data_IF_929800592917
#
_entry.id   IF_929800592917
#
_cell.length_a   1.000
_cell.length_b   1.000
_cell.length_c   1.000
_cell.angle_alpha   90.00
_cell.angle_beta   90.00
_cell.angle_gamma   90.00
#
_symmetry.space_group_name_H-M   'P 1'
#
loop_
_entity.id
_entity.type
_entity.pdbx_description
1 polymer ?
#
# COMPACT_ATOMS: atom_id res chain seq x y z
N UNK A 1 11.35 -3.97 -12.89
CA UNK A 1 11.77 -3.23 -14.63
C UNK A 1 11.00 -4.04 -15.56
N UNK A 2 11.01 -5.18 -15.83
CA UNK A 2 10.66 -6.12 -16.95
C UNK A 2 9.21 -6.02 -17.10
N UNK A 3 8.57 -5.50 -16.20
CA UNK A 3 6.53 -5.04 -16.35
C UNK A 3 6.59 -3.20 -17.06
N UNK A 4 7.28 -2.89 -16.45
CA UNK A 4 7.35 -1.35 -16.89
C UNK A 4 8.08 -1.17 -18.23
N UNK A 5 8.86 -2.30 -18.37
CA UNK A 5 9.75 -2.05 -19.94
C UNK A 5 8.72 -2.58 -21.00
N UNK A 6 7.94 -3.35 -20.68
CA UNK A 6 6.89 -4.23 -21.78
C UNK A 6 5.68 -3.30 -21.37
N UNK A 7 5.09 -2.11 -20.60
CA UNK A 7 4.13 -1.71 -20.83
C UNK A 7 4.35 -0.24 -21.63
N UNK A 8 5.78 0.45 -21.36
CA UNK A 8 5.47 1.13 -22.00
C UNK A 8 7.09 1.28 -23.29
N UNK A 9 6.62 0.04 -23.56
CA UNK A 9 7.89 0.10 -24.88
C UNK A 9 9.56 0.45 -24.50
N UNK A 10 9.66 0.28 -23.32
CA UNK A 10 11.26 0.84 -23.40
C UNK A 10 12.21 0.16 -23.92
N UNK A 11 13.06 0.94 -24.07
CA UNK A 11 14.49 0.40 -24.02
C UNK A 11 15.40 0.18 -22.48
N UNK A 12 16.05 -0.94 -22.39
CA UNK A 12 16.86 -0.86 -21.40
C UNK A 12 18.54 -1.59 -21.40
N UNK A 13 19.20 -1.02 -21.10
CA UNK A 13 20.29 -1.27 -20.69
C UNK A 13 20.90 -1.85 -19.09
N UNK A 14 21.38 -3.14 -18.71
CA UNK A 14 22.57 -3.45 -17.71
C UNK A 14 20.78 -4.27 -17.27
N UNK A 15 19.65 -4.77 -17.41
CA UNK A 15 18.46 -5.52 -17.19
C UNK A 15 18.88 -6.65 -16.47
N UNK A 16 19.79 -7.34 -15.70
CA UNK A 16 20.09 -9.08 -15.77
C UNK A 16 20.62 -8.75 -14.15
N UNK A 17 20.15 -9.95 -13.56
CA UNK A 17 20.39 -10.35 -12.28
C UNK A 17 21.65 -10.53 -12.19
N UNK A 18 21.74 -9.32 -10.37
CA UNK A 18 23.31 -8.95 -10.22
C UNK A 18 23.78 -7.84 -10.87
N UNK A 19 23.51 -6.86 -11.35
CA UNK A 19 23.78 -5.96 -12.11
C UNK A 19 23.42 -4.69 -11.31
N UNK A 20 24.62 -3.61 -10.94
CA UNK A 20 24.62 -2.39 -10.27
C UNK A 20 24.23 -1.34 -11.04
N UNK A 21 23.82 -1.18 -12.23
CA UNK A 21 23.56 -0.01 -12.95
C UNK A 21 22.62 -0.70 -14.02
N UNK A 22 21.72 0.31 -14.18
CA UNK A 22 20.24 0.16 -14.99
C UNK A 22 20.14 1.92 -15.44
N UNK A 23 20.01 1.62 -17.26
CA UNK A 23 19.47 2.57 -17.71
C UNK A 23 17.99 2.25 -18.12
N UNK A 24 16.95 3.26 -18.16
CA UNK A 24 15.81 2.98 -18.73
C UNK A 24 15.29 4.02 -19.47
N UNK A 25 14.76 3.78 -21.09
CA UNK A 25 14.07 4.91 -21.36
C UNK A 25 13.15 4.38 -21.87
N UNK A 26 12.18 5.30 -21.17
CA UNK A 26 10.29 4.94 -21.58
C UNK A 26 10.21 5.37 -22.74
N UNK A 27 9.13 4.54 -23.60
CA UNK A 27 8.21 5.08 -24.57
C UNK A 27 6.92 5.25 -24.47
N UNK A 28 6.42 5.27 -25.05
CA UNK A 28 4.65 5.14 -24.65
C UNK A 28 4.26 4.11 -24.41
N UNK A 29 3.18 5.01 -23.40
CA UNK A 29 2.44 3.54 -22.82
C UNK A 29 1.23 2.98 -23.65
N UNK A 30 1.36 2.11 -24.06
CA UNK A 30 0.16 1.65 -24.49
C UNK A 30 -1.21 1.32 -23.76
N UNK A 31 -2.47 1.57 -23.50
CA UNK A 31 -3.49 0.77 -22.52
C UNK A 31 -3.74 -0.68 -23.26
N UNK A 32 -4.16 -1.41 -22.77
CA UNK A 32 -4.25 -2.87 -22.87
C UNK A 32 -4.51 -3.75 -21.88
N UNK A 33 -4.33 -4.97 -22.38
CA UNK A 33 -4.62 -6.04 -21.54
C UNK A 33 -2.95 -6.92 -21.38
N UNK A 34 -2.27 -6.61 -19.98
CA UNK A 34 -1.17 -7.43 -19.94
C UNK A 34 -1.77 -8.62 -18.38
N UNK A 35 -0.77 -10.03 -18.71
CA UNK A 35 -0.38 -10.79 -17.71
C UNK A 35 1.17 -11.13 -17.46
N UNK A 36 1.25 -11.02 -15.95
CA UNK A 36 2.76 -11.34 -15.55
C UNK A 36 3.02 -12.18 -14.36
N UNK A 37 3.86 -13.32 -14.83
CA UNK A 37 4.22 -13.72 -13.41
C UNK A 37 5.88 -13.67 -12.64
N UNK A 38 5.42 -13.09 -11.46
CA UNK A 38 6.53 -12.82 -11.03
C UNK A 38 7.52 -13.70 -10.58
N UNK A 39 7.21 -14.80 -11.00
CA UNK A 39 8.05 -16.25 -10.81
C UNK A 39 8.62 -16.72 -9.68
N UNK A 40 8.70 -15.66 -8.30
CA UNK A 40 9.07 -16.15 -6.88
C UNK A 40 7.64 -15.31 -6.19
N UNK A 41 8.15 -15.36 -4.73
CA UNK A 41 7.13 -15.00 -3.53
C UNK A 41 7.65 -13.34 -3.90
N UNK A 42 8.15 -12.78 -5.06
CA UNK A 42 8.20 -11.28 -5.00
C UNK A 42 6.96 -10.73 -4.99
N UNK A 43 6.85 -9.43 -4.04
CA UNK A 43 5.50 -9.02 -4.02
C UNK A 43 4.95 -8.21 -4.71
N UNK A 44 3.48 -8.68 -5.07
CA UNK A 44 2.36 -8.03 -6.35
C UNK A 44 2.23 -6.49 -6.19
N UNK A 45 2.14 -6.56 -4.87
CA UNK A 45 1.60 -5.11 -4.39
C UNK A 45 2.79 -4.10 -4.45
N UNK A 46 4.17 -4.25 -4.27
CA UNK A 46 5.07 -3.67 -4.76
C UNK A 46 5.24 -3.45 -6.36
N UNK A 47 5.30 -4.85 -6.58
CA UNK A 47 5.60 -4.33 -8.52
C UNK A 47 4.04 -3.30 -8.82
N UNK A 48 2.52 -3.36 -8.44
CA UNK A 48 1.46 -2.66 -8.65
C UNK A 48 1.68 -1.45 -8.33
N UNK A 49 2.16 -0.89 -7.39
CA UNK A 49 2.79 0.76 -6.57
C UNK A 49 4.03 0.99 -8.23
N UNK A 50 4.52 0.36 -8.84
CA UNK A 50 5.25 0.91 -10.12
C UNK A 50 4.82 1.18 -11.08
N UNK A 51 3.56 0.53 -11.32
CA UNK A 51 2.53 0.30 -12.69
C UNK A 51 1.37 1.86 -12.36
N UNK A 52 0.88 1.77 -11.00
CA UNK A 52 -0.59 2.41 -10.91
C UNK A 52 0.00 3.51 -11.34
N UNK A 53 1.42 4.38 -11.29
CA UNK A 53 1.54 6.01 -11.36
C UNK A 53 1.19 5.79 -13.05
N UNK A 54 1.15 5.20 -13.70
CA UNK A 54 1.19 4.84 -15.24
C UNK A 54 -0.22 5.50 -15.29
N UNK A 55 -1.67 5.58 -14.54
CA UNK A 55 -2.83 6.02 -14.69
C UNK A 55 -2.89 7.62 -15.03
N UNK A 56 -1.51 8.44 -14.63
CA UNK A 56 -1.89 9.77 -15.14
C UNK A 56 -1.11 9.92 -16.67
N UNK A 57 -0.66 8.99 -17.09
CA UNK A 57 0.03 9.11 -18.59
C UNK A 57 -0.55 8.80 -19.72
N UNK A 58 -1.98 7.28 -19.21
CA UNK A 58 -2.36 6.59 -19.87
C UNK A 58 -4.03 7.07 -20.60
N UNK A 59 -4.18 7.02 -21.78
CA UNK A 59 -5.69 7.47 -22.36
C UNK A 59 -6.24 6.32 -22.46
N UNK A 60 -5.85 5.02 -21.89
CA UNK A 60 -6.96 3.56 -22.52
C UNK A 60 -6.25 2.96 -21.21
N UNK A 61 -7.84 2.19 -20.30
CA UNK A 61 -7.65 1.22 -19.10
C UNK A 61 -6.00 0.32 -19.12
N UNK A 62 -5.28 -0.16 -18.52
CA UNK A 62 -4.62 -1.22 -18.25
C UNK A 62 -5.30 -1.99 -17.21
N UNK A 63 -5.24 -3.34 -17.97
CA UNK A 63 -5.94 -4.67 -17.11
C UNK A 63 -4.81 -5.45 -17.36
N UNK A 64 -4.43 -5.86 -15.99
CA UNK A 64 -3.11 -6.39 -15.61
C UNK A 64 -3.82 -8.27 -14.44
N UNK A 65 -3.30 -9.00 -14.97
CA UNK A 65 -3.26 -10.38 -14.32
C UNK A 65 -1.94 -10.54 -13.59
N UNK A 66 -1.22 -9.90 -12.71
CA UNK A 66 -0.16 -10.56 -12.30
C UNK A 66 -0.31 -11.54 -10.92
N UNK A 67 0.50 -12.30 -11.27
CA UNK A 67 1.21 -13.30 -10.18
C UNK A 67 2.61 -13.58 -9.42
N UNK A 68 2.64 -13.68 -7.94
CA UNK A 68 3.43 -13.66 -6.97
C UNK A 68 2.88 -13.70 -5.79
N UNK A 69 3.83 -13.06 -4.71
CA UNK A 69 3.38 -12.94 -3.41
C UNK A 69 2.17 -11.81 -2.75
N UNK A 70 0.96 -12.08 -2.11
CA UNK A 70 0.56 -11.63 -1.97
C UNK A 70 0.41 -10.86 -0.62
N UNK A 71 1.04 -11.97 0.07
CA UNK A 71 1.35 -11.37 1.94
C UNK A 71 2.44 -11.70 2.11
N UNK A 72 3.70 -10.83 1.78
CA UNK A 72 5.03 -11.32 2.34
C UNK A 72 5.60 -10.08 2.60
N UNK A 73 7.02 -10.34 3.28
CA UNK A 73 7.78 -9.85 4.38
C UNK A 73 8.45 -8.37 3.54
N UNK A 74 8.12 -7.70 4.10
CA UNK A 74 8.88 -6.34 3.28
C UNK A 74 8.35 -5.47 2.27
N UNK A 75 6.77 -5.59 2.21
CA UNK A 75 5.65 -4.87 1.55
C UNK A 75 4.56 -4.87 2.05
N UNK A 76 3.46 -3.99 1.98
CA UNK A 76 2.43 -3.85 2.12
C UNK A 76 1.64 -5.10 1.75
N UNK A 77 1.33 -5.79 2.42
CA UNK A 77 0.36 -7.11 2.34
C UNK A 77 -1.21 -6.39 1.60
N UNK A 78 -1.71 -7.73 0.83
CA UNK A 78 -2.94 -7.29 0.02
C UNK A 78 -4.11 -7.16 0.45
N UNK A 79 -4.40 -7.30 1.82
CA UNK A 79 -5.43 -5.79 2.23
C UNK A 79 -4.82 -4.84 2.60
N UNK A 80 -3.72 -4.24 3.24
CA UNK A 80 -3.40 -2.95 3.41
C UNK A 80 -3.30 -2.46 1.91
N UNK A 81 -2.65 -2.88 1.06
CA UNK A 81 -2.96 -2.20 -0.02
C UNK A 81 -4.33 -1.90 -0.93
N UNK A 82 -5.22 -2.98 -0.49
CA UNK A 82 -6.80 -2.78 -0.72
C UNK A 82 -7.17 -1.55 -0.29
N UNK A 83 -7.05 -2.17 1.07
CA UNK A 83 -7.91 -1.33 2.18
C UNK A 83 -7.65 0.22 2.42
N UNK A 84 -6.54 0.39 2.54
CA UNK A 84 -5.84 1.19 2.94
C UNK A 84 -5.01 2.45 1.54
N UNK A 85 -4.35 1.94 1.27
CA UNK A 85 -3.25 2.78 0.05
C UNK A 85 -4.81 2.76 -1.24
N UNK A 86 -4.61 1.67 -1.89
CA UNK A 86 -6.05 2.25 -3.32
C UNK A 86 -7.39 2.98 -2.45
N UNK A 87 -7.34 2.98 -1.48
CA UNK A 87 -8.68 3.64 -0.63
C UNK A 87 -8.29 5.55 -0.39
N UNK A 88 -7.10 5.16 -0.54
CA UNK A 88 -6.53 7.17 -0.76
C UNK A 88 -6.36 7.60 -1.89
N UNK A 89 -5.95 6.57 -3.20
CA UNK A 89 -6.07 7.11 -4.58
C UNK A 89 -6.74 7.43 -5.26
N UNK A 90 -8.05 6.31 -4.95
CA UNK A 90 -9.23 6.23 -5.34
C UNK A 90 -10.24 7.95 -4.81
N UNK A 91 -9.27 8.42 -3.86
CA UNK A 91 -10.36 9.50 -3.31
C UNK A 91 -9.30 10.86 -3.63
N UNK A 92 -8.51 10.61 -4.32
CA UNK A 92 -7.69 11.78 -5.12
C UNK A 92 -7.30 11.42 -6.68
N UNK A 93 -8.77 10.78 -7.51
CA UNK A 93 -8.88 10.61 -8.77
C UNK A 93 -8.06 9.72 -9.57
N UNK A 94 -6.98 8.51 -9.12
CA UNK A 94 -6.87 8.08 -9.16
C UNK A 94 -7.47 6.30 -9.25
N UNK A 95 -8.23 5.94 -10.40
CA UNK A 95 -9.25 4.60 -10.34
C UNK A 95 -8.52 3.38 -10.45
N UNK A 96 -8.38 2.65 -9.45
CA UNK A 96 -7.35 0.96 -9.53
C UNK A 96 -8.62 0.53 -9.13
N UNK A 97 -8.56 -0.76 -9.76
CA UNK A 97 -10.18 -1.73 -9.25
C UNK A 97 -9.16 -3.00 -9.24
N UNK A 98 -9.14 -3.56 -8.06
CA UNK A 98 -8.34 -4.49 -8.07
C UNK A 98 -8.96 -5.68 -6.53
N UNK A 99 -9.28 -6.88 -7.80
CA UNK A 99 -9.67 -8.22 -7.41
C UNK A 99 -9.10 -9.34 -7.00
N UNK A 100 -8.81 -9.91 -5.98
CA UNK A 100 -7.63 -11.22 -5.43
C UNK A 100 -8.52 -12.21 -6.30
N UNK A 101 -7.42 -13.16 -6.39
CA UNK A 101 -7.87 -13.95 -7.57
C UNK A 101 -7.90 -15.62 -6.18
N UNK A 102 -6.37 -15.22 -5.87
CA UNK A 102 -6.07 -16.38 -4.70
C UNK A 102 -4.91 -15.59 -4.00
N UNK A 103 -4.66 -16.20 -2.99
CA UNK A 103 -3.55 -15.63 -1.90
C UNK A 103 -2.45 -16.37 -2.53
N UNK A 104 -1.43 -15.67 -1.85
CA UNK A 104 0.27 -16.04 -2.25
C UNK A 104 1.05 -15.92 -0.81
N UNK A 105 1.50 -16.28 -0.07
CA UNK A 105 2.20 -16.66 1.36
C UNK A 105 3.25 -17.13 0.35
N UNK A 106 4.77 -16.36 1.27
CA UNK A 106 5.85 -17.07 1.45
C UNK A 106 6.07 -18.73 1.86
N UNK A 107 7.11 -19.36 1.21
CA UNK A 107 7.94 -19.34 0.31
C UNK A 107 7.31 -19.50 -0.91
N UNK A 108 6.47 -20.26 -1.38
CA UNK A 108 6.06 -20.37 -2.71
C UNK A 108 5.39 -19.11 -3.74
N UNK A 109 4.85 -18.25 -2.71
CA UNK A 109 4.29 -16.95 -3.56
C UNK A 109 2.90 -18.25 -4.03
N UNK A 110 2.66 -17.38 -5.65
CA UNK A 110 1.60 -17.60 -6.83
C UNK A 110 0.36 -17.59 -6.21
N UNK A 111 0.07 -16.43 -5.97
CA UNK A 111 -1.08 -15.67 -5.59
C UNK A 111 -1.65 -14.85 -6.73
N UNK A 112 -2.30 -14.54 -6.90
CA UNK A 112 -2.81 -13.95 -8.36
C UNK A 112 -3.91 -12.84 -8.27
N UNK A 113 -3.83 -11.74 -8.78
CA UNK A 113 -4.64 -10.51 -8.77
C UNK A 113 -5.16 -10.24 -10.19
N UNK A 114 -6.45 -9.49 -10.39
CA UNK A 114 -6.57 -8.87 -11.58
C UNK A 114 -6.74 -7.42 -10.98
N UNK A 115 -5.96 -6.47 -11.74
CA UNK A 115 -6.17 -5.24 -11.40
C UNK A 115 -6.54 -4.55 -12.74
N UNK A 116 -7.33 -3.48 -12.38
CA UNK A 116 -7.44 -2.72 -13.55
C UNK A 116 -7.17 -0.82 -13.27
N UNK A 117 -6.36 -0.26 -14.27
CA UNK A 117 -5.96 0.59 -13.68
C UNK A 117 -6.66 1.75 -15.15
N UNK A 118 -7.18 2.98 -14.45
CA UNK A 118 -8.12 3.79 -15.15
C UNK A 118 -7.36 5.18 -15.45
N UNK A 119 -7.27 5.64 -16.89
CA UNK A 119 -6.61 7.08 -16.66
C UNK A 119 -7.40 8.00 -15.35
N UNK A 120 -6.75 8.68 -14.98
CA UNK A 120 -6.78 9.31 -13.82
C UNK A 120 -7.48 10.61 -14.40
N UNK A 121 -8.83 10.89 -14.36
CA UNK A 121 -9.90 11.97 -14.74
C UNK A 121 -9.88 12.84 -13.43
N UNK A 122 -9.70 13.99 -13.60
CA UNK A 122 -9.94 14.89 -12.43
C UNK A 122 -9.11 14.92 -11.32
N UNK A 123 -7.98 14.74 -11.52
CA UNK A 123 -7.47 14.13 -10.02
C UNK A 123 -6.93 15.36 -9.03
N UNK A 124 -7.73 15.20 -7.72
CA UNK A 124 -7.68 16.11 -6.68
C UNK A 124 -6.42 16.39 -6.07
N UNK A 125 -6.07 17.49 -5.50
CA UNK A 125 -5.21 17.67 -4.08
C UNK A 125 -5.71 16.95 -2.98
N UNK A 126 -4.86 16.62 -2.00
CA UNK A 126 -5.18 16.00 -0.74
C UNK A 126 -5.03 16.87 0.14
N UNK A 127 -5.54 17.46 1.17
CA UNK A 127 -5.39 18.32 2.11
C UNK A 127 -6.22 17.54 3.72
N UNK A 128 -5.25 16.95 3.96
CA UNK A 128 -5.63 15.84 5.38
C UNK A 128 -5.39 16.91 6.64
N UNK A 129 -6.32 17.36 7.35
CA UNK A 129 -6.23 18.01 8.77
C UNK A 129 -6.32 16.79 9.92
N UNK A 130 -5.34 17.45 10.71
CA UNK A 130 -5.39 15.76 12.32
C UNK A 130 -6.19 15.07 12.65
N UNK A 131 -6.42 14.13 12.52
CA UNK A 131 -7.93 12.97 12.24
C UNK A 131 -8.03 12.90 14.09
N UNK A 132 -9.13 12.43 14.53
CA UNK A 132 -9.31 10.93 15.26
C UNK A 132 -10.11 9.76 14.97
N UNK A 133 -9.46 9.04 15.53
CA UNK A 133 -10.22 7.76 15.26
C UNK A 133 -10.58 6.88 16.54
N UNK A 134 -11.91 6.16 15.84
CA UNK A 134 -12.69 5.76 17.34
C UNK A 134 -12.93 4.43 16.84
N UNK A 135 -12.97 3.83 15.88
CA UNK A 135 -13.38 2.11 14.97
C UNK A 135 -11.98 1.52 14.78
N UNK A 136 -11.80 0.58 15.20
CA UNK A 136 -10.73 -0.55 14.05
C UNK A 136 -11.84 -1.64 13.28
N UNK A 137 -11.38 -1.23 12.32
CA UNK A 137 -11.48 -2.48 11.12
C UNK A 137 -10.80 -3.33 10.92
N UNK A 138 -10.91 -4.98 10.29
CA UNK A 138 -9.49 -5.43 9.92
C UNK A 138 -9.80 -6.69 8.85
N UNK A 139 -8.83 -7.25 8.47
CA UNK A 139 -9.06 -8.34 7.98
C UNK A 139 -7.90 -9.48 8.41
N UNK A 140 -8.12 -10.99 8.90
CA UNK A 140 -7.45 -12.38 9.02
C UNK A 140 -7.54 -12.80 7.83
N UNK A 141 -6.56 -12.77 7.43
CA UNK A 141 -6.21 -13.30 5.67
C UNK A 141 -5.49 -14.86 6.68
N UNK A 142 -5.69 -15.38 5.90
CA UNK A 142 -5.29 -17.17 6.09
C UNK A 142 -5.38 -18.18 5.40
N UNK A 143 -4.89 -19.01 5.01
CA UNK A 143 -4.54 -20.17 3.92
C UNK A 143 -3.88 -21.56 5.07
N UNK A 144 -3.98 -22.92 5.16
CA UNK A 144 -3.79 -23.83 5.29
C UNK A 144 -3.18 -23.98 6.73
N UNK A 145 -3.57 -22.95 7.62
CA UNK A 145 -3.77 -22.89 9.08
C UNK A 145 -5.31 -23.64 9.70
N UNK A 146 -4.82 -23.87 10.77
CA UNK A 146 -5.71 -24.77 11.99
C UNK A 146 -6.67 -23.23 12.49
N UNK A 147 -7.75 -24.01 12.28
CA UNK A 147 -8.97 -22.63 12.68
C UNK A 147 -9.21 -21.86 13.76
N UNK A 148 -7.97 -23.08 14.95
CA UNK A 148 -7.56 -22.18 16.06
C UNK A 148 -6.52 -20.99 15.84
N UNK A 149 -6.19 -21.03 15.02
CA UNK A 149 -4.90 -19.77 14.63
C UNK A 149 -5.82 -18.50 14.35
N UNK A 150 -6.56 -18.31 13.97
CA UNK A 150 -7.26 -17.33 13.37
C UNK A 150 -8.05 -16.73 14.20
N UNK A 151 -8.54 -17.46 14.81
CA UNK A 151 -9.50 -17.03 16.28
C UNK A 151 -8.82 -16.64 17.33
N UNK A 152 -7.90 -17.41 17.72
CA UNK A 152 -7.32 -16.84 18.72
C UNK A 152 -6.63 -15.36 17.95
N UNK A 153 -5.96 -15.16 17.18
CA UNK A 153 -5.10 -13.85 16.66
C UNK A 153 -6.58 -12.92 17.22
N UNK A 154 -7.91 -13.29 16.20
CA UNK A 154 -9.37 -12.22 16.54
C UNK A 154 -9.77 -12.22 17.81
N UNK A 155 -10.06 -13.05 18.75
CA UNK A 155 -10.03 -13.03 20.01
C UNK A 155 -9.22 -11.84 20.90
N UNK A 156 -7.69 -12.02 20.57
CA UNK A 156 -6.48 -10.91 21.03
C UNK A 156 -6.57 -9.69 20.76
N UNK A 157 -7.63 -9.38 19.55
CA UNK A 157 -7.07 -8.00 19.10
C UNK A 157 -9.05 -7.46 19.34
N UNK A 158 -10.11 -8.53 19.62
CA UNK A 158 -11.48 -7.72 20.74
C UNK A 158 -10.72 -7.81 21.88
N UNK A 159 -10.49 -8.62 22.63
CA UNK A 159 -10.35 -8.03 24.03
C UNK A 159 -9.15 -7.02 24.31
N UNK A 160 -8.15 -6.27 23.11
CA UNK A 160 -7.88 -5.80 24.01
C UNK A 160 -8.23 -4.22 23.28
N UNK A 161 -9.10 -4.33 22.14
CA UNK A 161 -10.16 -3.50 21.79
C UNK A 161 -11.13 -3.02 22.52
N UNK A 162 -11.61 -3.92 23.55
CA UNK A 162 -12.98 -3.81 24.57
C UNK A 162 -12.11 -3.14 25.73
N UNK A 163 -10.45 -3.61 26.08
CA UNK A 163 -10.03 -3.04 27.32
C UNK A 163 -9.69 -1.47 26.82
N UNK A 164 -9.68 -1.46 25.69
CA UNK A 164 -9.19 0.32 24.97
C UNK A 164 -10.63 0.98 25.00
N UNK A 165 -11.66 0.40 25.42
CA UNK A 165 -13.16 0.70 24.72
C UNK A 165 -12.98 1.36 23.31
N UNK A 166 -12.39 0.73 22.25
CA UNK A 166 -12.21 1.11 20.86
C UNK A 166 -13.43 0.27 20.49
N UNK A 167 -14.42 0.18 19.02
CA UNK A 167 -15.36 -0.14 18.33
C UNK A 167 -14.38 -1.01 17.40
N UNK A 168 -14.51 -2.63 17.16
CA UNK A 168 -13.89 -3.18 16.43
C UNK A 168 -15.09 -4.14 15.50
N UNK A 169 -14.43 -4.20 14.20
CA UNK A 169 -14.97 -5.19 13.88
C UNK A 169 -13.82 -6.03 12.68
N UNK A 170 -13.80 -7.32 12.97
CA UNK A 170 -12.88 -8.11 12.59
C UNK A 170 -13.18 -9.37 11.65
N UNK A 171 -13.00 -9.31 10.38
CA UNK A 171 -12.91 -10.56 9.40
C UNK A 171 -12.42 -11.56 9.67
N UNK A 172 -12.86 -12.64 9.18
CA UNK A 172 -11.53 -14.15 8.83
C UNK A 172 -11.62 -14.23 7.51
N UNK A 173 -10.50 -14.01 6.26
CA UNK A 173 -10.61 -14.63 5.03
C UNK A 173 -9.65 -15.25 4.96
N UNK A 174 -10.14 -17.03 4.75
CA UNK A 174 -9.65 -17.70 4.30
C UNK A 174 -9.47 -18.35 3.17
N UNK A 175 -8.41 -18.56 2.51
CA UNK A 175 -8.08 -18.60 1.21
C UNK A 175 -7.19 -20.76 1.00
N UNK A 176 -7.82 -21.25 1.04
CA UNK A 176 -6.97 -22.74 1.04
C UNK A 176 -7.00 -22.82 -0.28
N UNK A 177 -7.25 -22.29 -1.61
CA UNK A 177 -6.50 -22.51 -2.69
C UNK A 177 -4.79 -22.22 -2.84
N UNK A 178 -4.33 -21.24 -1.83
CA UNK A 178 -3.06 -20.35 -1.93
C UNK A 178 -2.11 -21.83 -1.45
N UNK A 179 -1.12 -21.66 -2.48
CA UNK A 179 0.26 -22.41 -2.44
C UNK A 179 0.83 -22.89 -1.11
N UNK A 180 0.84 -21.97 -0.27
CA UNK A 180 1.54 -22.12 0.98
C UNK A 180 0.60 -21.89 2.31
N UNK A 181 0.85 -22.12 3.16
CA UNK A 181 0.37 -21.31 4.50
C UNK A 181 0.76 -20.42 4.70
N UNK A 182 -0.08 -19.83 5.59
CA UNK A 182 0.14 -18.30 6.39
C UNK A 182 -0.81 -17.81 6.83
N UNK A 183 -1.01 -16.65 7.38
CA UNK A 183 -1.01 -15.90 7.99
C UNK A 183 -0.95 -14.18 7.86
N UNK A 184 -1.97 -13.52 7.71
CA UNK A 184 -1.36 -12.32 7.92
C UNK A 184 -2.71 -11.08 8.21
N UNK A 185 -2.54 -10.23 9.26
CA UNK A 185 -3.22 -9.30 9.71
C UNK A 185 -3.62 -7.61 9.27
N UNK A 186 -4.53 -7.25 8.58
CA UNK A 186 -4.42 -6.01 8.45
C UNK A 186 -5.79 -5.24 9.32
N UNK A 187 -5.38 -4.13 9.95
CA UNK A 187 -6.04 -3.11 10.53
C UNK A 187 -6.36 -2.02 9.88
N UNK A 188 -7.37 -1.10 10.16
CA UNK A 188 -6.99 0.07 9.67
C UNK A 188 -8.21 0.87 10.48
N UNK A 189 -8.02 2.39 10.68
CA UNK A 189 -9.12 3.00 11.04
C UNK A 189 -9.39 4.04 10.21
N UNK A 190 -10.55 4.80 10.12
CA UNK A 190 -11.00 5.75 9.08
C UNK A 190 -11.56 7.12 9.57
N UNK A 191 -11.58 7.99 9.59
CA UNK A 191 -11.70 9.45 10.54
C UNK A 191 -11.90 10.21 8.76
N UNK A 192 -13.09 10.93 9.10
CA UNK A 192 -13.48 11.79 7.61
C UNK A 192 -13.19 11.35 6.41
N UNK A 193 -11.55 11.74 6.01
CA UNK A 193 -11.48 11.73 4.52
C UNK A 193 -10.23 11.18 4.98
N UNK A 194 -9.71 10.61 5.87
CA UNK A 194 -8.11 10.28 5.86
C UNK A 194 -8.84 8.33 6.38
N UNK A 195 -8.07 7.62 5.69
CA UNK A 195 -7.77 6.12 6.65
C UNK A 195 -6.32 5.94 6.58
N UNK A 196 -6.28 5.05 8.09
CA UNK A 196 -4.61 4.82 8.77
C UNK A 196 -4.73 3.20 8.36
N UNK A 197 -3.51 2.68 8.21
CA UNK A 197 -3.94 1.29 8.41
C UNK A 197 -2.65 0.55 9.10
N UNK A 198 -2.41 -0.34 9.65
CA UNK A 198 -1.40 -1.40 9.80
C UNK A 198 -1.80 -2.96 9.29
N UNK A 199 -0.63 -3.48 9.70
CA UNK A 199 -0.55 -4.77 8.88
C UNK A 199 0.78 -6.11 9.45
N UNK A 200 0.22 -6.83 9.79
CA UNK A 200 1.47 -7.93 10.08
C UNK A 200 1.56 -8.79 9.48
N UNK A 201 2.66 -9.80 9.41
CA UNK A 201 2.00 -11.02 8.76
C UNK A 201 2.87 -12.17 9.98
N UNK A 202 1.91 -13.15 10.01
CA UNK A 202 2.37 -14.43 10.78
C UNK A 202 3.54 -15.22 10.46
N UNK A 203 4.48 -15.73 11.77
CA UNK A 203 5.88 -16.61 11.44
C UNK A 203 5.73 -17.89 12.05
N UNK A 204 6.68 -18.86 11.84
CA UNK A 204 6.81 -19.91 12.29
C UNK A 204 7.41 -19.77 13.69
N UNK A 205 6.64 -20.26 14.74
CA UNK A 205 7.12 -19.86 16.02
C UNK A 205 6.73 -18.55 16.87
N UNK A 206 5.67 -17.72 15.84
CA UNK A 206 5.11 -16.87 16.77
C UNK A 206 3.74 -16.58 17.27
N UNK A 207 3.41 -16.99 18.22
CA UNK A 207 2.00 -17.29 19.32
C UNK A 207 0.80 -16.06 18.81
N UNK A 208 0.08 -16.67 18.44
CA UNK A 208 -1.73 -16.10 18.10
C UNK A 208 -2.03 -14.78 18.39
N UNK A 209 -1.79 -14.89 19.78
CA UNK A 209 -1.80 -13.76 20.32
C UNK A 209 -0.53 -13.04 20.66
N UNK A 210 0.44 -13.03 20.38
CA UNK A 210 1.33 -11.72 20.06
C UNK A 210 1.25 -11.21 18.80
N UNK A 211 0.91 -12.39 17.41
CA UNK A 211 0.78 -11.77 16.21
C UNK A 211 -0.42 -10.43 16.49
N UNK A 212 -1.44 -10.65 17.26
CA UNK A 212 -2.89 -10.16 17.50
C UNK A 212 -2.72 -8.76 18.22
N UNK A 213 -1.33 -9.04 19.36
CA UNK A 213 -1.47 -7.80 20.05
C UNK A 213 -0.05 -6.70 19.28
N UNK A 214 0.64 -7.23 18.46
CA UNK A 214 1.41 -6.41 17.73
C UNK A 214 1.13 -5.53 16.47
N UNK A 215 -0.03 -6.04 16.19
CA UNK A 215 -1.02 -5.62 14.69
C UNK A 215 -2.10 -4.67 15.28
N UNK A 216 -2.33 -4.56 16.60
CA UNK A 216 -3.08 -3.86 17.19
C UNK A 216 -2.83 -2.61 18.10
N UNK A 217 -1.33 -3.07 18.68
CA UNK A 217 -0.42 -1.71 19.45
C UNK A 217 0.03 -0.89 18.11
N UNK A 218 0.24 -1.25 17.15
CA UNK A 218 1.00 -0.46 15.88
C UNK A 218 -0.26 0.05 15.39
N UNK A 219 -1.62 -0.14 15.03
CA UNK A 219 -2.90 0.95 14.64
C UNK A 219 -2.90 1.79 15.78
N UNK A 220 -3.37 1.57 16.86
CA UNK A 220 -3.25 2.16 18.01
C UNK A 220 -2.19 3.26 18.32
N UNK A 221 -0.97 2.84 18.07
CA UNK A 221 -0.18 3.89 18.15
C UNK A 221 -0.28 4.87 16.78
N UNK A 222 -0.52 4.68 15.53
CA UNK A 222 -1.41 5.84 14.51
C UNK A 222 -2.55 6.66 15.25
N UNK A 223 -3.49 5.50 15.74
CA UNK A 223 -4.89 6.83 16.03
C UNK A 223 -4.45 7.32 17.30
N UNK A 224 -3.72 7.15 17.99
CA UNK A 224 -3.44 8.20 19.23
C UNK A 224 -2.82 9.18 19.06
N UNK A 225 -2.08 9.51 17.61
CA UNK A 225 -0.96 10.11 17.16
C UNK A 225 -1.97 11.32 16.76
N UNK A 226 -3.40 11.08 16.15
CA UNK A 226 -3.51 11.79 15.67
C UNK A 226 -3.14 12.47 14.21
N UNK A 227 -2.22 11.61 13.61
CA UNK A 227 -1.84 11.54 12.11
C UNK A 227 -2.99 11.02 11.36
N UNK A 228 -2.90 12.10 10.17
CA UNK A 228 -3.72 11.78 9.56
C UNK A 228 -3.64 11.00 8.18
N UNK A 229 -2.07 10.50 8.28
CA UNK A 229 -1.47 9.53 7.25
C UNK A 229 -0.60 8.79 7.99
N UNK A 230 -0.58 7.29 7.99
CA UNK A 230 0.42 6.48 8.45
C UNK A 230 2.14 6.51 7.92
N UNK A 231 2.68 5.88 8.73
CA UNK A 231 4.18 6.14 8.21
C UNK A 231 4.69 5.30 6.93
N UNK A 232 3.15 4.53 6.88
CA UNK A 232 3.95 3.48 5.58
C UNK A 232 3.64 4.08 4.26
N UNK A 233 1.98 4.40 4.44
CA UNK A 233 1.00 5.08 3.54
C UNK A 233 2.04 6.71 3.38
N UNK A 234 2.42 7.44 3.96
CA UNK A 234 3.20 8.40 3.83
C UNK A 234 3.84 8.32 2.61
N UNK A 235 4.89 7.47 2.40
CA UNK A 235 6.10 7.26 1.45
C UNK A 235 5.34 6.69 0.24
N UNK A 236 3.99 5.99 -0.07
CA UNK A 236 3.49 5.52 -1.19
C UNK A 236 2.72 6.05 -2.24
N UNK A 237 2.25 7.29 -1.07
CA UNK A 237 1.03 8.43 -2.03
C UNK A 237 1.80 9.33 -2.41
N UNK A 238 3.36 9.74 -1.73
CA UNK A 238 3.87 11.03 -2.56
C UNK A 238 4.06 11.17 -3.75
N UNK A 239 4.38 10.05 -4.68
CA UNK A 239 4.38 10.34 -6.27
C UNK A 239 3.02 10.92 -6.99
N UNK A 240 1.99 10.32 -6.45
CA UNK A 240 0.81 10.69 -6.88
C UNK A 240 0.57 12.27 -6.59
N UNK A 241 0.66 12.79 -5.17
CA UNK A 241 0.51 14.35 -5.09
C UNK A 241 1.18 15.48 -5.91
N UNK A 242 2.63 14.50 -5.87
CA UNK A 242 3.49 15.53 -6.59
C UNK A 242 3.27 15.25 -8.23
N UNK A 243 2.66 14.64 -8.72
CA UNK A 243 2.01 14.56 -9.70
C UNK A 243 1.41 15.88 -10.07
N UNK A 244 0.04 15.81 -9.62
CA UNK A 244 -1.02 16.35 -9.24
C UNK A 244 -0.68 18.09 -8.99
N UNK A 245 0.55 18.23 -8.44
CA UNK A 245 1.15 19.40 -7.93
C UNK A 245 1.25 20.29 -8.81
N UNK A 246 2.25 19.56 -9.71
CA UNK A 246 3.46 19.63 -10.84
C UNK A 246 2.77 20.45 -12.13
N UNK A 247 1.39 19.01 -12.04
CA UNK A 247 0.54 19.46 -13.52
C UNK A 247 -0.72 20.46 -13.30
N UNK A 248 -1.16 20.45 -12.11
CA UNK A 248 -2.32 21.16 -11.75
C UNK A 248 -2.15 21.91 -10.84
N UNK A 249 -0.94 22.50 -10.65
CA UNK A 249 -0.55 23.34 -9.87
C UNK A 249 -1.29 23.67 -8.07
N UNK A 250 -1.85 22.41 -7.71
CA UNK A 250 -2.75 21.85 -6.59
C UNK A 250 -1.73 22.35 -5.39
N UNK A 251 -2.07 22.01 -4.37
CA UNK A 251 -1.27 22.12 -2.73
C UNK A 251 -2.11 20.48 -2.34
N UNK A 252 -1.03 20.03 -1.59
CA UNK A 252 -1.55 19.01 -0.92
C UNK A 252 -0.66 19.01 0.59
N UNK A 253 -1.08 18.77 1.56
CA UNK A 253 -0.58 18.16 3.35
C UNK A 253 -1.63 17.04 4.02
N UNK A 254 -0.54 16.79 4.96
CA UNK A 254 -0.92 15.57 5.40
C UNK A 254 0.07 15.72 6.59
N UNK A 255 -0.40 15.41 7.66
CA UNK A 255 -0.01 14.99 8.86
C UNK A 255 0.72 13.49 9.20
N UNK A 256 1.87 13.26 9.17
CA UNK A 256 2.69 12.24 10.16
C UNK A 256 3.21 12.24 11.26
N UNK A 257 2.98 10.95 12.14
CA UNK A 257 3.73 10.56 13.30
C UNK A 257 5.27 11.00 13.49
N UNK A 258 6.07 10.61 12.44
CA UNK A 258 7.38 10.24 11.80
C UNK A 258 7.25 10.23 10.20
N UNK A 259 8.48 10.67 10.44
CA UNK A 259 9.09 10.60 8.79
C UNK A 259 10.10 9.93 8.99
N UNK A 260 9.75 8.69 7.94
CA UNK A 260 10.59 7.88 7.74
C UNK A 260 11.50 8.13 6.69
N UNK A 261 12.55 6.98 6.23
CA UNK A 261 13.79 7.19 5.88
C UNK A 261 13.26 6.97 4.27
N UNK A 262 12.24 5.89 4.33
CA UNK A 262 11.61 6.11 2.67
C UNK A 262 11.19 7.52 2.08
N UNK A 263 10.24 7.68 3.19
CA UNK A 263 9.53 8.89 3.16
C UNK A 263 10.33 10.14 2.09
N UNK A 264 11.58 9.83 3.43
CA UNK A 264 12.76 10.95 2.94
C UNK A 264 13.59 10.99 1.67
N UNK A 265 13.69 9.59 1.36
CA UNK A 265 14.02 9.06 -0.19
C UNK A 265 13.29 9.66 -0.80
N UNK A 266 12.19 8.75 -1.03
CA UNK A 266 10.76 9.45 -1.77
C UNK A 266 10.52 10.73 -2.14
N UNK A 267 11.02 11.53 -1.12
CA UNK A 267 10.55 12.99 -1.44
C UNK A 267 12.13 13.81 -1.84
N UNK A 268 13.34 13.73 -2.26
CA UNK A 268 14.17 13.79 -2.42
C UNK A 268 14.21 13.00 -3.82
N UNK A 269 14.05 12.04 -4.05
CA UNK A 269 13.99 11.31 -5.04
C UNK A 269 12.87 12.23 -6.59
N UNK A 270 11.83 12.30 -5.83
CA UNK A 270 10.55 12.54 -6.96
C UNK A 270 10.90 14.29 -7.17
N UNK A 271 11.54 14.85 -6.01
CA UNK A 271 12.09 16.39 -6.58
C UNK A 271 13.15 16.35 -8.01
N UNK A 272 13.87 15.28 -7.92
CA UNK A 272 14.60 14.97 -9.22
C UNK A 272 13.90 15.01 -10.69
N UNK A 273 12.82 14.46 -10.47
CA UNK A 273 12.33 13.81 -12.15
C UNK A 273 10.64 14.90 -12.00
N UNK A 274 10.12 15.85 -11.08
CA UNK A 274 9.20 16.60 -11.25
C UNK A 274 9.34 17.79 -10.42
N UNK A 275 8.72 19.38 -11.25
CA UNK A 275 8.77 20.80 -10.45
C UNK A 275 7.88 20.79 -9.38
N UNK A 276 8.35 20.21 -8.16
CA UNK A 276 7.40 20.22 -7.35
C UNK A 276 8.71 20.66 -5.88
N UNK A 277 7.85 21.44 -4.96
CA UNK A 277 8.91 21.60 -3.72
C UNK A 277 8.07 20.47 -2.62
N UNK A 278 8.95 19.95 -1.74
CA UNK A 278 8.17 18.87 -0.63
C UNK A 278 8.38 20.05 0.53
N UNK A 279 8.13 19.92 1.88
CA UNK A 279 9.10 20.37 2.85
C UNK A 279 7.93 19.63 3.95
N UNK A 280 9.20 19.62 5.30
CA UNK A 280 8.50 19.30 6.28
C UNK A 280 8.66 19.95 7.44
N UNK A 281 7.72 20.42 8.38
CA UNK A 281 7.64 20.94 9.36
C UNK A 281 7.17 20.32 10.50
N UNK A 282 7.58 20.69 11.91
CA UNK A 282 7.05 19.65 12.54
C UNK A 282 5.99 20.61 13.19
N UNK A 283 4.75 20.22 13.71
CA UNK A 283 4.02 20.68 14.56
C UNK A 283 3.55 19.85 15.71
N UNK A 284 3.68 20.33 17.19
CA UNK A 284 4.01 19.69 18.39
C UNK A 284 4.55 18.82 17.97
N UNK A 285 3.85 17.22 18.31
CA UNK A 285 4.09 15.37 18.04
C UNK A 285 4.00 14.73 16.83
N UNK A 286 3.58 15.64 15.48
CA UNK A 286 3.20 15.75 14.02
C UNK A 286 4.10 16.10 13.75
N UNK A 287 4.49 15.70 12.31
CA UNK A 287 4.97 16.46 11.57
C UNK A 287 4.10 16.60 9.81
N UNK A 288 3.73 17.79 9.63
CA UNK A 288 3.12 18.13 8.22
C UNK A 288 4.31 18.21 6.98
N UNK A 289 3.74 17.55 6.31
CA UNK A 289 4.39 17.23 4.88
C UNK A 289 3.67 18.14 3.94
N UNK A 290 4.05 19.15 3.41
CA UNK A 290 3.25 19.39 2.17
C UNK A 290 4.13 19.87 1.04
N UNK A 291 3.42 19.95 -0.34
CA UNK A 291 3.88 19.25 -1.52
C UNK A 291 2.82 20.15 -2.48
N UNK A 292 3.84 21.06 -3.17
CA UNK A 292 3.55 22.15 -4.09
C UNK A 292 4.25 22.18 -5.12
N UNK A 293 3.81 22.65 -6.44
CA UNK A 293 3.72 23.05 -7.94
C UNK A 293 4.85 24.35 -7.61
N UNK A 294 6.27 24.08 -8.54
CA UNK A 294 7.16 25.12 -8.64
C UNK A 294 6.78 26.01 -10.10
#
# INVERSE_FOLDING_TARGET
VKILEKISNASTRGLEIGSRELEFYPGDVEGGRFRFDIGTAGSITLALQTIIPLAFGISKPLSINLRGGTDVKWSPTWNYFKDVFLHILNKIGVDVRADLVRRGFYPKGGGEANVDIYPAKDPESLCLEKQRYEKVNGVIAVSKLREDIPRRIKHSIIKLCLEKSILCQIYIDRDDESPSEGVSVTLWSDSFDSRIGSSEIGERGLPSEKLGRMVFESIVKEMKSGASVDIHLADQILVYLAYIASKYGSKSYFYVREVTNHTRTNMWLIEKFLPVKMSVSRERELYRIEIKGI
#
